data_IF_829197991478
#
_entry.id   IF_829197991478
#
_cell.length_a   1.000
_cell.length_b   1.000
_cell.length_c   1.000
_cell.angle_alpha   90.00
_cell.angle_beta   90.00
_cell.angle_gamma   90.00
#
_symmetry.space_group_name_H-M   'P 1'
#
loop_
_entity.id
_entity.type
_entity.pdbx_description
1 polymer ?
#
# COMPACT_ATOMS: atom_id res chain seq x y z
N UNK A 1 22.85 8.71 -0.34
CA UNK A 1 22.75 8.09 -0.98
C UNK A 1 21.07 9.21 -1.43
N UNK A 2 20.69 9.20 -2.64
CA UNK A 2 19.34 10.28 -2.83
C UNK A 2 18.27 9.65 -3.26
N UNK A 3 16.98 9.79 -2.83
CA UNK A 3 15.66 8.93 -2.45
C UNK A 3 14.68 9.59 -2.70
N UNK A 4 13.89 9.29 -3.87
CA UNK A 4 12.56 10.10 -3.89
C UNK A 4 11.36 8.99 -3.43
N UNK A 5 10.66 9.51 -2.86
CA UNK A 5 9.44 9.24 -2.42
C UNK A 5 8.48 9.72 -2.87
N UNK A 6 7.52 9.31 -3.90
CA UNK A 6 6.56 9.79 -5.12
C UNK A 6 4.89 9.58 -4.55
N UNK A 7 4.26 10.30 -3.97
CA UNK A 7 2.90 10.61 -3.32
C UNK A 7 3.07 10.52 -1.82
N UNK A 8 4.27 11.65 -1.57
CA UNK A 8 4.58 11.70 -0.33
C UNK A 8 3.22 12.32 0.65
N UNK A 9 2.34 13.47 0.10
CA UNK A 9 1.14 13.07 0.98
C UNK A 9 0.04 12.39 0.91
N UNK A 10 0.40 10.75 0.29
CA UNK A 10 -0.45 9.95 0.68
C UNK A 10 -0.21 9.39 2.49
N UNK A 11 -0.77 8.28 2.42
CA UNK A 11 -0.39 7.31 3.73
C UNK A 11 0.66 7.15 4.15
N UNK A 12 1.34 6.46 3.59
CA UNK A 12 2.63 5.73 3.24
C UNK A 12 3.43 6.45 3.34
N UNK A 13 3.69 7.60 2.21
CA UNK A 13 4.32 8.74 1.96
C UNK A 13 4.41 10.06 3.10
N UNK A 14 3.53 9.85 3.64
CA UNK A 14 3.77 10.70 4.94
C UNK A 14 3.84 9.77 6.11
N UNK A 15 3.90 8.99 6.38
CA UNK A 15 4.77 7.97 7.33
C UNK A 15 5.61 7.68 7.26
N UNK A 16 6.76 7.58 5.56
CA UNK A 16 7.83 7.56 5.41
C UNK A 16 8.85 8.91 5.66
N UNK A 17 7.87 10.02 5.08
CA UNK A 17 8.67 11.38 5.92
C UNK A 17 9.11 11.52 7.24
N UNK A 18 7.83 11.16 8.07
CA UNK A 18 7.65 11.52 9.49
C UNK A 18 9.18 10.28 10.17
N UNK A 19 9.07 9.08 9.24
CA UNK A 19 9.86 7.96 9.95
C UNK A 19 11.75 7.88 9.29
N UNK A 20 11.35 8.72 8.34
CA UNK A 20 12.91 9.16 7.75
C UNK A 20 13.55 10.12 8.30
N UNK A 21 13.56 10.55 9.46
CA UNK A 21 14.34 11.57 10.65
C UNK A 21 15.39 10.29 10.97
N UNK A 22 15.44 9.30 11.67
CA UNK A 22 16.04 8.50 11.97
C UNK A 22 17.32 7.93 10.76
N UNK A 23 16.92 8.96 9.35
CA UNK A 23 18.15 8.27 8.52
C UNK A 23 18.77 9.12 7.49
N UNK A 24 19.64 10.17 8.66
CA UNK A 24 20.07 11.39 8.37
C UNK A 24 21.53 11.18 7.46
N UNK A 25 21.64 10.02 6.79
CA UNK A 25 23.21 9.43 6.10
C UNK A 25 22.19 9.50 4.78
N UNK A 26 20.68 9.33 4.74
CA UNK A 26 20.37 9.65 2.80
C UNK A 26 19.67 11.21 2.82
N UNK A 27 19.58 11.50 1.73
CA UNK A 27 18.29 12.61 1.66
C UNK A 27 17.31 12.06 0.50
N UNK A 28 16.78 12.46 1.24
CA UNK A 28 15.33 11.75 0.89
C UNK A 28 14.42 13.68 0.61
N UNK A 29 13.58 13.50 -1.46
CA UNK A 29 13.16 13.90 -2.15
C UNK A 29 11.56 13.60 -2.23
N UNK A 30 10.93 14.63 -1.08
CA UNK A 30 8.95 14.28 -0.97
C UNK A 30 8.21 14.79 -1.87
N UNK A 31 7.85 14.17 -3.20
CA UNK A 31 6.92 14.63 -3.91
C UNK A 31 5.68 14.38 -4.16
N UNK A 32 4.57 15.36 -4.57
CA UNK A 32 3.16 14.92 -4.82
C UNK A 32 2.67 14.72 -6.02
N UNK A 33 1.31 14.56 -6.61
CA UNK A 33 1.41 14.35 -8.11
C UNK A 33 0.98 15.98 -8.45
N UNK A 34 1.15 17.51 -7.34
CA UNK A 34 1.04 18.63 -8.01
C UNK A 34 2.40 19.25 -8.27
N UNK A 35 3.33 18.83 -7.54
CA UNK A 35 5.29 18.97 -7.11
C UNK A 35 5.57 18.38 -8.75
N UNK A 36 5.53 16.61 -8.87
CA UNK A 36 6.19 15.71 -9.79
C UNK A 36 4.96 14.74 -9.66
N UNK A 37 3.85 14.71 -11.10
CA UNK A 37 3.30 14.06 -11.53
C UNK A 37 4.29 13.33 -12.52
N UNK A 38 4.00 11.91 -11.92
CA UNK A 38 4.69 10.80 -12.52
C UNK A 38 4.18 10.57 -14.17
N UNK A 39 3.12 10.63 -14.69
CA UNK A 39 2.43 10.25 -15.51
C UNK A 39 3.18 11.23 -16.79
N UNK A 40 3.99 12.54 -16.63
CA UNK A 40 5.03 13.31 -17.34
C UNK A 40 6.38 12.60 -17.63
N UNK A 41 6.55 11.59 -18.60
CA UNK A 41 7.80 10.84 -18.57
C UNK A 41 8.94 12.30 -18.78
N UNK A 42 8.79 13.49 -19.15
CA UNK A 42 9.84 14.30 -19.41
C UNK A 42 10.63 15.48 -17.95
N UNK A 43 8.96 14.87 -17.56
CA UNK A 43 9.57 15.91 -15.83
C UNK A 43 9.61 14.70 -14.91
N UNK A 44 9.30 13.69 -14.83
CA UNK A 44 10.09 12.55 -13.85
C UNK A 44 11.66 12.49 -14.12
N UNK A 45 12.01 12.34 -15.54
CA UNK A 45 13.72 11.84 -16.43
C UNK A 45 14.29 13.01 -15.59
N UNK A 46 13.77 14.39 -16.20
CA UNK A 46 14.62 15.56 -15.79
C UNK A 46 14.57 15.39 -14.03
N UNK A 47 13.96 14.86 -13.29
CA UNK A 47 14.06 15.99 -11.53
C UNK A 47 14.47 14.58 -11.63
N UNK A 48 14.56 12.77 -11.83
CA UNK A 48 15.32 12.12 -11.36
C UNK A 48 17.03 12.59 -11.82
N UNK A 49 17.63 12.82 -13.12
CA UNK A 49 18.76 13.64 -13.49
C UNK A 49 19.18 14.51 -12.78
N UNK A 50 18.49 15.73 -12.52
CA UNK A 50 18.93 17.12 -11.46
C UNK A 50 18.94 16.75 -10.12
N UNK A 51 18.03 15.95 -9.98
CA UNK A 51 18.49 15.45 -7.72
C UNK A 51 19.62 14.54 -8.01
N UNK A 52 20.12 13.85 -8.70
CA UNK A 52 20.75 12.40 -8.98
C UNK A 52 20.52 11.24 -8.01
N UNK A 53 19.27 11.22 -8.15
CA UNK A 53 17.73 10.14 -7.31
C UNK A 53 18.43 8.46 -8.08
N UNK A 54 18.86 7.88 -6.96
CA UNK A 54 19.21 6.66 -6.93
C UNK A 54 18.27 5.37 -6.51
N UNK A 55 17.45 6.03 -5.70
CA UNK A 55 16.72 5.02 -4.93
C UNK A 55 14.78 5.68 -5.48
N UNK A 56 13.96 5.10 -5.94
CA UNK A 56 12.52 5.52 -5.82
C UNK A 56 11.49 4.62 -4.84
N UNK A 57 11.16 5.11 -4.06
CA UNK A 57 10.24 4.67 -3.47
C UNK A 57 8.54 5.17 -3.61
N UNK A 58 8.23 4.49 -4.60
CA UNK A 58 7.00 4.71 -5.30
C UNK A 58 5.55 4.09 -4.26
N UNK A 59 4.95 5.37 -3.52
CA UNK A 59 3.64 5.29 -3.14
C UNK A 59 2.56 5.67 -3.93
N UNK A 60 3.28 6.18 -5.29
CA UNK A 60 2.08 7.24 -5.97
C UNK A 60 1.60 6.02 -6.40
N UNK A 61 -0.27 6.06 -6.62
CA UNK A 61 -0.99 5.10 -7.34
C UNK A 61 -2.42 5.49 -7.41
N UNK A 62 -3.14 5.36 -8.45
CA UNK A 62 -4.50 5.53 -8.17
C UNK A 62 -5.11 4.87 -7.36
N UNK A 63 -5.80 4.48 -6.04
CA UNK A 63 -6.33 3.98 -5.40
C UNK A 63 -7.38 3.87 -5.01
N UNK A 64 -8.61 4.89 -5.28
CA UNK A 64 -10.42 4.79 -5.36
C UNK A 64 -10.48 3.71 -6.24
N UNK A 65 -10.53 2.74 -5.75
CA UNK A 65 -11.48 1.52 -6.37
C UNK A 65 -12.36 1.25 -6.85
N UNK A 66 -13.61 1.73 -6.35
CA UNK A 66 -14.67 1.78 -6.50
C UNK A 66 -15.07 2.94 -7.96
N UNK A 67 -13.93 4.10 -7.88
CA UNK A 67 -14.05 5.13 -9.24
C UNK A 67 -13.07 4.41 -10.33
N UNK A 68 -12.02 3.92 -10.23
CA UNK A 68 -11.25 2.89 -11.37
C UNK A 68 -12.31 2.04 -12.37
N UNK A 69 -13.50 2.08 -11.58
CA UNK A 69 -14.42 1.15 -12.89
C UNK A 69 -15.01 2.14 -13.39
N UNK A 70 -14.92 2.94 -13.10
CA UNK A 70 -15.99 4.51 -14.52
C UNK A 70 -14.42 5.63 -14.90
N UNK A 71 -13.12 5.49 -13.73
CA UNK A 71 -12.22 6.42 -14.48
C UNK A 71 -10.76 5.79 -15.14
N UNK A 72 -11.06 4.97 -15.99
CA UNK A 72 -10.29 3.44 -16.30
C UNK A 72 -9.07 4.53 -16.61
N UNK A 73 -8.77 5.24 -17.85
CA UNK A 73 -7.71 5.80 -17.94
C UNK A 73 -6.94 6.80 -17.12
N UNK A 74 -7.64 7.45 -15.90
CA UNK A 74 -6.85 8.19 -14.60
C UNK A 74 -6.10 6.71 -14.04
N UNK A 75 -6.64 5.74 -13.83
CA UNK A 75 -6.09 4.48 -13.35
C UNK A 75 -4.96 4.34 -13.69
N UNK A 76 -5.16 3.63 -15.25
CA UNK A 76 -4.14 3.23 -16.43
C UNK A 76 -3.14 4.61 -16.31
N UNK A 77 -3.22 5.74 -16.71
CA UNK A 77 -2.14 6.86 -16.35
C UNK A 77 -0.69 6.91 -14.95
N UNK A 78 -1.46 6.76 -13.30
CA UNK A 78 -1.18 6.77 -12.73
C UNK A 78 -0.33 5.21 -12.62
N UNK A 79 -1.40 4.07 -12.32
CA UNK A 79 -0.58 2.61 -11.78
C UNK A 79 0.20 2.24 -12.97
N UNK A 80 0.07 2.95 -14.17
CA UNK A 80 0.51 1.67 -15.47
C UNK A 80 2.13 3.00 -16.31
N UNK A 81 1.46 3.97 -16.83
CA UNK A 81 2.04 4.58 -17.53
C UNK A 81 3.26 5.39 -16.43
N UNK A 82 2.94 6.01 -15.29
CA UNK A 82 3.41 6.51 -14.45
C UNK A 82 4.68 5.52 -13.71
N UNK A 83 4.21 4.42 -14.02
CA UNK A 83 5.53 3.34 -13.45
C UNK A 83 6.74 2.89 -14.80
N UNK A 84 6.03 3.17 -15.98
CA UNK A 84 6.91 2.99 -17.08
C UNK A 84 7.86 4.12 -17.17
N UNK A 85 7.18 5.44 -16.92
CA UNK A 85 8.08 6.93 -17.05
C UNK A 85 9.00 6.70 -15.94
N UNK A 86 8.60 6.32 -14.34
CA UNK A 86 10.03 5.55 -13.51
C UNK A 86 10.93 5.21 -14.24
N UNK A 87 10.27 3.39 -14.63
CA UNK A 87 11.42 2.96 -14.97
C UNK A 87 12.28 3.42 -16.02
N UNK A 88 11.72 3.85 -16.66
CA UNK A 88 12.10 4.85 -18.07
C UNK A 88 13.58 5.95 -17.83
N UNK A 89 13.17 6.42 -17.05
CA UNK A 89 14.19 7.35 -16.22
C UNK A 89 15.09 6.98 -15.44
N UNK A 90 14.99 5.97 -14.34
CA UNK A 90 15.92 4.81 -13.71
C UNK A 90 16.57 4.10 -14.19
N UNK A 91 16.39 3.54 -15.63
CA UNK A 91 17.62 2.88 -16.42
C UNK A 91 18.25 3.31 -16.69
N UNK A 92 18.96 4.97 -17.04
CA UNK A 92 19.88 5.77 -17.02
C UNK A 92 20.83 5.66 -16.08
N UNK A 93 20.48 5.62 -14.63
CA UNK A 93 21.05 5.67 -13.66
C UNK A 93 21.68 4.43 -13.02
N UNK A 94 22.91 4.31 -12.91
CA UNK A 94 23.77 3.21 -12.40
C UNK A 94 23.01 3.09 -10.81
N UNK A 95 23.06 1.42 -11.38
CA UNK A 95 22.55 0.38 -9.51
C UNK A 95 21.38 1.61 -8.64
N UNK A 96 20.27 1.81 -9.89
CA UNK A 96 19.54 2.67 -9.31
C UNK A 96 18.26 1.50 -8.72
N UNK A 97 17.58 1.49 -8.05
CA UNK A 97 16.87 0.84 -7.27
C UNK A 97 15.25 1.04 -7.26
N UNK A 98 14.14 0.45 -7.09
CA UNK A 98 13.11 0.57 -7.61
C UNK A 98 11.98 -0.20 -6.16
N UNK A 99 11.39 0.68 -5.09
CA UNK A 99 10.54 -0.26 -4.33
C UNK A 99 9.43 0.54 -4.57
N UNK A 100 8.34 -0.60 -4.74
CA UNK A 100 6.83 -0.33 -5.57
C UNK A 100 5.94 -0.63 -4.59
N UNK A 101 4.78 0.05 -4.19
CA UNK A 101 3.95 -0.99 -2.88
C UNK A 101 2.63 -1.08 -4.54
N UNK A 102 2.24 -2.07 -4.37
CA UNK A 102 1.36 -3.04 -5.29
C UNK A 102 -0.19 -3.55 -3.94
N UNK A 103 -0.67 -4.23 -4.24
CA UNK A 103 -2.01 -4.66 -3.86
C UNK A 103 -1.97 -6.14 -3.48
N UNK A 104 -2.87 -6.28 -2.80
CA UNK A 104 -3.72 -7.68 -2.27
C UNK A 104 -5.07 -8.04 -3.80
N UNK A 105 -5.27 -6.65 -4.24
CA UNK A 105 -6.17 -6.50 -5.29
C UNK A 105 -6.13 -7.21 -6.59
N UNK A 106 -4.51 -7.95 -6.63
CA UNK A 106 -4.10 -8.93 -8.02
C UNK A 106 -4.90 -10.35 -7.82
N UNK A 107 -5.42 -10.56 -6.73
CA UNK A 107 -5.93 -11.48 -6.80
C UNK A 107 -7.64 -11.45 -6.64
N UNK A 108 -8.08 -12.78 -6.86
CA UNK A 108 -9.82 -12.73 -7.25
C UNK A 108 -10.24 -12.81 -6.22
N UNK A 109 -10.01 -13.46 -5.10
CA UNK A 109 -10.43 -13.89 -3.86
C UNK A 109 -11.17 -15.13 -3.34
N UNK A 110 -10.96 -16.10 -4.09
CA UNK A 110 -11.45 -17.31 -4.06
C UNK A 110 -10.77 -18.38 -3.33
N UNK A 111 -9.39 -18.12 -3.05
CA UNK A 111 -8.66 -19.21 -2.26
C UNK A 111 -9.32 -19.09 -0.44
N UNK A 112 -8.65 -20.00 -0.25
CA UNK A 112 -9.20 -20.47 1.48
C UNK A 112 -7.29 -20.79 2.70
N UNK A 113 -6.63 -20.31 1.85
CA UNK A 113 -5.36 -20.07 2.58
C UNK A 113 -4.83 -19.35 1.97
N UNK A 114 -3.86 -18.76 2.75
CA UNK A 114 -2.81 -17.41 2.58
C UNK A 114 -2.10 -16.99 0.81
N UNK A 115 -2.89 -16.31 0.61
CA UNK A 115 -2.01 -16.33 -0.80
C UNK A 115 -0.15 -16.03 -1.01
N UNK A 116 0.58 -16.90 -1.58
CA UNK A 116 1.54 -16.37 -1.74
C UNK A 116 2.19 -16.29 -2.74
N UNK A 117 2.90 -14.78 -2.98
CA UNK A 117 3.85 -14.56 -4.03
C UNK A 117 3.79 -14.87 -5.12
N UNK A 118 3.56 -16.64 -5.30
CA UNK A 118 3.91 -17.89 -6.54
C UNK A 118 2.72 -17.77 -7.13
N UNK A 119 1.47 -17.57 -6.51
CA UNK A 119 0.39 -18.28 -6.60
C UNK A 119 -0.57 -17.05 -7.91
N UNK A 120 -1.11 -17.72 -8.72
CA UNK A 120 -1.40 -17.10 -9.44
C UNK A 120 -2.62 -15.92 -9.51
N UNK A 121 -2.33 -15.08 -10.45
CA UNK A 121 -3.06 -13.51 -10.15
C UNK A 121 -4.04 -13.58 -11.02
N UNK A 122 -5.21 -12.80 -11.05
CA UNK A 122 -6.90 -13.23 -11.53
C UNK A 122 -7.42 -11.75 -11.13
N UNK A 123 -7.03 -10.36 -11.08
CA UNK A 123 -7.49 -9.32 -10.63
C UNK A 123 -8.88 -9.39 -11.29
N UNK A 124 -9.84 -9.04 -10.79
CA UNK A 124 -11.30 -9.43 -10.58
C UNK A 124 -11.86 -7.48 -11.10
N UNK A 125 -10.98 -6.60 -10.59
CA UNK A 125 -11.75 -4.78 -11.22
C UNK A 125 -10.58 -4.33 -11.77
N UNK A 126 -10.78 -2.93 -12.13
CA UNK A 126 -10.07 -2.04 -12.75
C UNK A 126 -8.26 -1.61 -12.23
N UNK A 127 -8.93 -1.31 -10.73
CA UNK A 127 -7.55 -1.50 -9.38
C UNK A 127 -6.78 -2.13 -9.95
N UNK A 128 -7.18 -3.33 -9.65
CA UNK A 128 -6.04 -4.76 -9.14
C UNK A 128 -5.58 -4.95 -10.98
N UNK A 129 -6.18 -4.87 -11.83
CA UNK A 129 -5.57 -4.85 -13.26
C UNK A 129 -4.40 -4.00 -13.96
N UNK A 130 -4.72 -2.67 -13.31
CA UNK A 130 -3.79 -1.61 -13.66
C UNK A 130 -2.37 -1.84 -12.85
N UNK A 131 -2.96 -2.27 -11.02
CA UNK A 131 -1.78 -2.42 -10.32
C UNK A 131 -0.98 -3.73 -10.93
N UNK A 132 -1.42 -4.60 -11.33
CA UNK A 132 -0.99 -5.28 -11.76
C UNK A 132 -0.38 -5.36 -13.18
N UNK A 133 -0.32 -4.65 -14.05
CA UNK A 133 0.35 -4.22 -15.02
C UNK A 133 1.46 -3.59 -14.79
N UNK A 134 1.44 -2.71 -13.64
CA UNK A 134 2.63 -2.18 -12.97
C UNK A 134 3.44 -3.03 -12.84
N UNK A 135 3.28 -4.13 -12.13
CA UNK A 135 4.35 -5.09 -11.63
C UNK A 135 4.65 -5.86 -12.76
N UNK A 136 4.32 -6.02 -13.88
CA UNK A 136 4.89 -6.53 -15.14
C UNK A 136 5.65 -6.39 -15.69
N UNK A 137 5.48 -4.51 -15.75
CA UNK A 137 6.55 -3.47 -16.10
C UNK A 137 7.73 -3.92 -15.42
N UNK A 138 7.91 -3.80 -13.94
CA UNK A 138 8.95 -3.87 -12.99
C UNK A 138 9.54 -5.51 -13.13
N UNK A 139 8.67 -5.89 -13.58
CA UNK A 139 9.49 -7.84 -13.22
C UNK A 139 10.10 -7.73 -14.84
N UNK A 140 10.13 -7.05 -15.81
CA UNK A 140 10.40 -6.95 -17.42
C UNK A 140 11.23 -6.46 -17.70
N UNK A 141 11.88 -5.24 -16.34
CA UNK A 141 12.96 -4.56 -15.95
C UNK A 141 14.23 -4.82 -15.83
N UNK A 142 15.48 -3.78 -16.10
CA UNK A 142 16.56 -3.99 -15.78
C UNK A 142 16.70 -3.55 -14.50
N UNK A 143 15.74 -2.61 -14.06
CA UNK A 143 16.41 -2.17 -12.36
C UNK A 143 15.93 -3.34 -11.17
N UNK A 144 16.78 -3.01 -10.71
CA UNK A 144 16.53 -3.85 -9.17
C UNK A 144 15.31 -3.17 -8.46
N UNK A 145 14.44 -4.29 -8.43
CA UNK A 145 13.15 -3.91 -8.00
C UNK A 145 12.59 -4.74 -6.89
N UNK A 146 11.98 -3.77 -5.85
CA UNK A 146 11.14 -4.54 -4.96
C UNK A 146 9.84 -4.27 -4.97
N UNK A 147 8.80 -5.38 -4.84
CA UNK A 147 7.34 -4.87 -4.76
C UNK A 147 6.56 -5.53 -3.89
N UNK A 148 6.07 -4.66 -3.22
CA UNK A 148 5.48 -5.02 -2.13
C UNK A 148 3.74 -4.83 -1.76
N UNK A 149 3.43 -6.55 -2.15
CA UNK A 149 1.76 -6.37 -2.25
C UNK A 149 1.12 -6.13 -0.98
N UNK A 150 0.73 -5.10 -0.41
CA UNK A 150 -0.22 -4.91 0.84
C UNK A 150 -1.79 -4.31 0.59
N UNK A 151 -2.28 -4.97 1.90
CA UNK A 151 -3.42 -5.03 2.12
C UNK A 151 -3.93 -3.87 3.23
N UNK A 152 -5.52 -3.07 2.99
CA UNK A 152 -6.21 -2.23 3.81
C UNK A 152 -5.28 -1.94 4.77
N UNK A 153 -4.86 -0.85 3.91
CA UNK A 153 -3.61 0.07 4.73
C UNK A 153 -4.56 1.48 5.52
N UNK A 154 -3.85 1.64 6.33
CA UNK A 154 -4.54 2.91 7.55
C UNK A 154 -3.47 3.48 8.08
N UNK A 155 -3.35 4.83 8.49
CA UNK A 155 -2.47 5.64 9.13
C UNK A 155 -3.28 6.67 9.85
N UNK A 156 -2.72 7.42 10.38
CA UNK A 156 -2.66 8.43 11.32
C UNK A 156 -2.97 9.74 9.97
N UNK A 157 -2.46 9.67 9.20
CA UNK A 157 -2.59 10.60 7.65
C UNK A 157 -3.66 10.45 6.57
N UNK A 158 -3.94 10.98 5.72
CA UNK A 158 -5.09 10.76 5.08
C UNK A 158 -6.45 10.18 5.70
N UNK A 159 -6.95 10.01 4.80
CA UNK A 159 -8.35 9.10 4.57
C UNK A 159 -8.34 7.27 4.91
N UNK A 160 -8.94 6.84 5.53
CA UNK A 160 -8.93 5.83 5.77
C UNK A 160 -10.05 4.93 6.64
N UNK A 161 -9.93 3.62 6.59
CA UNK A 161 -11.13 3.23 7.38
C UNK A 161 -11.44 3.41 8.89
N UNK A 162 -10.08 3.27 9.73
CA UNK A 162 -10.24 3.65 10.98
C UNK A 162 -10.65 5.34 11.24
N UNK A 163 -10.18 6.01 10.62
CA UNK A 163 -10.59 7.65 10.66
C UNK A 163 -12.08 7.65 10.25
N UNK A 164 -12.51 6.53 9.85
CA UNK A 164 -14.03 6.72 9.14
C UNK A 164 -15.14 5.98 9.86
N UNK A 165 -14.69 4.76 10.36
CA UNK A 165 -15.10 4.49 11.80
C UNK A 165 -14.99 5.06 13.41
N UNK A 166 -14.12 5.99 13.48
CA UNK A 166 -14.16 6.34 14.38
C UNK A 166 -14.71 7.71 14.61
N UNK A 167 -14.92 8.36 13.39
CA UNK A 167 -15.86 9.58 13.28
C UNK A 167 -17.44 9.24 13.11
N UNK A 168 -17.79 8.06 12.42
CA UNK A 168 -19.17 7.62 12.23
C UNK A 168 -19.49 6.87 13.32
N UNK A 169 -18.74 6.39 14.16
CA UNK A 169 -19.04 5.32 15.55
C UNK A 169 -19.50 6.68 16.76
N UNK A 170 -18.71 8.13 16.44
CA UNK A 170 -19.03 9.38 16.88
C UNK A 170 -20.59 9.86 17.04
N UNK A 171 -20.92 9.39 15.42
CA UNK A 171 -21.83 10.44 14.68
C UNK A 171 -23.54 9.24 15.29
N UNK A 172 -22.95 8.17 15.23
CA UNK A 172 -24.05 7.08 14.80
C UNK A 172 -24.06 6.29 16.20
N UNK A 173 -25.10 5.95 16.41
CA UNK A 173 -25.60 4.79 17.83
C UNK A 173 -25.33 3.30 17.42
N UNK A 174 -25.44 2.92 15.62
CA UNK A 174 -24.85 1.22 15.39
C UNK A 174 -24.45 1.31 13.99
N UNK A 175 -23.61 0.89 13.19
CA UNK A 175 -23.29 0.73 12.08
C UNK A 175 -23.26 -0.69 11.65
N UNK A 176 -23.23 -0.93 10.48
CA UNK A 176 -23.49 -1.89 9.56
C UNK A 176 -22.07 -2.22 8.91
N UNK A 177 -21.21 -3.52 9.08
CA UNK A 177 -19.94 -3.61 8.85
C UNK A 177 -20.02 -4.99 7.92
N UNK A 178 -19.38 -5.21 7.18
CA UNK A 178 -19.22 -6.74 6.64
C UNK A 178 -18.00 -7.68 7.04
N UNK A 179 -18.98 -9.05 7.43
CA UNK A 179 -18.41 -9.82 8.03
C UNK A 179 -17.42 -10.93 7.27
N UNK A 180 -18.14 -11.15 6.00
CA UNK A 180 -17.67 -11.90 4.80
C UNK A 180 -16.68 -11.49 3.95
N UNK A 181 -15.76 -10.48 4.10
CA UNK A 181 -14.21 -10.22 3.75
C UNK A 181 -13.53 -10.34 4.62
N UNK A 182 -12.12 -11.29 4.46
CA UNK A 182 -11.65 -11.69 5.60
C UNK A 182 -10.18 -11.15 4.63
N UNK A 183 -8.87 -10.92 5.42
CA UNK A 183 -7.64 -10.33 5.14
C UNK A 183 -7.05 -9.70 6.46
N UNK A 184 -5.93 -8.93 5.86
CA UNK A 184 -5.29 -8.65 7.09
C UNK A 184 -4.62 -6.68 6.87
N UNK A 185 -4.89 -6.20 7.98
CA UNK A 185 -5.07 -4.91 7.93
C UNK A 185 -3.33 -4.30 7.93
N UNK A 186 -3.00 -3.37 7.60
CA UNK A 186 -1.56 -2.66 7.29
C UNK A 186 -1.35 -1.31 7.58
N UNK A 187 -0.40 -1.21 8.87
CA UNK A 187 -0.52 0.18 9.43
C UNK A 187 0.66 0.78 8.46
N UNK A 188 0.28 2.14 8.01
CA UNK A 188 1.48 2.21 6.95
C UNK A 188 2.98 2.43 7.78
N UNK A 189 2.59 3.31 8.98
CA UNK A 189 3.88 3.23 9.98
C UNK A 189 4.72 2.09 9.83
N UNK A 190 4.12 1.11 9.89
CA UNK A 190 5.26 -0.59 10.11
C UNK A 190 5.62 -0.72 8.19
N UNK A 191 4.98 -0.72 7.36
CA UNK A 191 5.09 -0.84 6.32
C UNK A 191 5.93 0.72 5.50
N UNK A 192 6.06 1.78 6.12
CA UNK A 192 7.09 2.50 6.29
C UNK A 192 8.68 2.58 6.63
N UNK A 193 8.70 1.87 7.69
CA UNK A 193 9.72 1.36 8.52
C UNK A 193 10.31 0.02 7.80
N UNK A 194 9.64 -0.79 7.19
CA UNK A 194 9.83 -1.79 5.93
C UNK A 194 10.58 -1.29 4.50
N UNK A 195 9.92 -0.22 4.23
CA UNK A 195 10.70 0.38 2.95
C UNK A 195 11.91 1.07 3.28
N UNK A 196 11.89 1.93 4.67
CA UNK A 196 12.97 2.17 4.69
C UNK A 196 14.32 1.47 5.31
N UNK A 197 13.97 0.45 5.49
CA UNK A 197 15.07 -0.40 5.95
C UNK A 197 15.42 -1.54 4.91
N UNK A 198 14.58 -1.79 3.91
CA UNK A 198 15.16 -2.20 2.51
C UNK A 198 16.01 -1.07 1.60
N UNK A 199 16.17 0.06 1.99
CA UNK A 199 17.15 0.60 1.50
C UNK A 199 18.60 0.54 1.23
N UNK A 200 18.97 -0.60 2.22
CA UNK A 200 19.93 -1.17 2.81
C UNK A 200 20.43 -2.13 2.13
N UNK A 201 18.97 -3.03 2.09
CA UNK A 201 19.50 -4.74 1.37
C UNK A 201 19.70 -4.28 -0.04
N UNK A 202 20.62 -5.53 -0.20
CA UNK A 202 20.72 -5.66 -1.73
C UNK A 202 19.49 -6.80 -2.11
N UNK A 203 19.13 -6.20 -3.60
CA UNK A 203 18.05 -6.82 -4.35
C UNK A 203 18.30 -7.79 -5.14
N UNK A 204 19.63 -8.05 -5.58
CA UNK A 204 20.20 -9.14 -5.98
C UNK A 204 20.07 -9.12 -7.58
N UNK A 205 20.45 -7.94 -8.29
CA UNK A 205 20.08 -7.40 -9.43
C UNK A 205 19.08 -8.07 -10.43
N UNK A 206 17.48 -8.41 -9.24
CA UNK A 206 16.44 -8.78 -10.13
C UNK A 206 15.24 -8.43 -9.13
N UNK A 207 14.53 -8.02 -9.94
CA UNK A 207 13.04 -7.83 -9.29
C UNK A 207 12.03 -8.84 -8.39
N UNK A 208 11.71 -8.52 -7.09
CA UNK A 208 11.29 -9.80 -6.61
C UNK A 208 9.56 -8.94 -6.16
N UNK A 209 9.04 -9.98 -5.65
CA UNK A 209 7.70 -9.67 -5.42
C UNK A 209 7.55 -10.20 -3.66
N UNK A 210 6.97 -9.14 -2.99
CA UNK A 210 6.71 -9.61 -1.48
C UNK A 210 5.98 -9.47 -1.16
N UNK A 211 4.97 -10.14 -0.33
CA UNK A 211 3.85 -9.92 0.51
C UNK A 211 4.06 -9.25 2.28
N UNK A 212 3.31 -8.19 2.51
CA UNK A 212 3.30 -7.66 3.32
C UNK A 212 2.06 -6.89 4.61
N UNK A 213 1.65 -7.52 5.42
CA UNK A 213 0.39 -6.59 6.14
C UNK A 213 1.00 -6.93 7.53
N UNK A 214 0.43 -6.32 8.37
CA UNK A 214 0.66 -6.46 10.02
C UNK A 214 0.05 -8.19 9.97
N UNK A 215 0.44 -8.61 10.92
CA UNK A 215 0.14 -10.29 11.50
C UNK A 215 -1.57 -10.11 12.11
N UNK A 216 -1.97 -11.28 11.94
CA UNK A 216 -3.26 -11.68 12.57
C UNK A 216 -4.34 -11.76 11.19
N UNK A 217 -5.36 -12.14 11.46
CA UNK A 217 -6.40 -12.78 9.80
C UNK A 217 -7.72 -12.18 11.27
N UNK A 218 -8.72 -11.42 10.06
CA UNK A 218 -9.73 -11.16 10.65
C UNK A 218 -10.83 -10.57 9.27
N UNK A 219 -11.92 -9.96 9.83
CA UNK A 219 -13.01 -9.40 8.52
C UNK A 219 -13.00 -8.06 8.88
N UNK A 220 -13.26 -7.15 8.25
CA UNK A 220 -13.98 -5.34 8.06
C UNK A 220 -15.18 -5.69 9.61
N UNK A 221 -15.96 -6.08 9.76
CA UNK A 221 -16.89 -6.28 11.28
C UNK A 221 -15.69 -6.42 12.18
N UNK A 222 -14.58 -7.33 12.43
CA UNK A 222 -13.91 -7.82 13.55
C UNK A 222 -12.55 -6.36 13.94
N UNK A 223 -12.31 -5.34 12.51
CA UNK A 223 -11.61 -4.76 12.65
C UNK A 223 -12.26 -3.42 13.29
N UNK A 224 -13.54 -3.17 12.57
CA UNK A 224 -14.67 -1.99 13.60
C UNK A 224 -14.92 -2.37 14.48
N UNK A 225 -15.13 -3.70 14.90
CA UNK A 225 -15.50 -3.71 16.95
C UNK A 225 -14.23 -3.35 17.21
N UNK A 226 -12.74 -3.63 17.02
CA UNK A 226 -11.55 -3.82 17.71
C UNK A 226 -11.66 -1.91 17.74
N UNK A 227 -11.69 -1.00 16.70
CA UNK A 227 -11.78 0.01 16.57
C UNK A 227 -12.49 1.23 17.51
N UNK A 228 -14.08 0.73 17.31
CA UNK A 228 -14.51 1.29 18.69
C UNK A 228 -14.31 0.95 19.95
N UNK A 229 -13.51 -0.20 20.39
CA UNK A 229 -13.28 -0.40 21.27
C UNK A 229 -11.44 0.18 22.38
N UNK A 230 -10.70 0.25 20.93
CA UNK A 230 -9.77 1.00 21.49
C UNK A 230 -9.72 2.78 21.15
N UNK A 231 -10.91 2.58 20.33
CA UNK A 231 -10.98 4.14 20.59
C UNK A 231 -12.02 4.52 21.92
N UNK A 232 -12.88 3.91 22.67
CA UNK A 232 -13.54 4.13 23.65
C UNK A 232 -14.73 5.07 22.71
N UNK A 233 -15.31 4.23 21.40
CA UNK A 233 -16.82 5.28 21.10
C UNK A 233 -17.92 4.22 21.62
N UNK A 234 -18.67 4.27 22.14
CA UNK A 234 -20.08 3.78 22.06
C UNK A 234 -21.02 3.66 20.99
N UNK A 235 -20.36 2.86 20.36
CA UNK A 235 -21.58 2.51 18.80
C UNK A 235 -21.77 0.84 18.38
N UNK A 236 -22.79 0.48 18.57
CA UNK A 236 -22.44 -0.72 18.13
C UNK A 236 -22.52 -1.32 16.52
N UNK A 237 -21.80 -2.20 16.54
CA UNK A 237 -21.31 -2.96 15.08
C UNK A 237 -21.78 -4.05 14.74
N UNK A 238 -23.08 -4.07 13.85
CA UNK A 238 -23.72 -5.32 13.01
C UNK A 238 -23.19 -5.48 12.44
N UNK A 239 -23.06 -7.27 12.24
CA UNK A 239 -21.89 -7.98 11.14
C UNK A 239 -23.16 -7.75 9.80
N UNK A 240 -23.24 -7.31 8.85
CA UNK A 240 -23.45 -7.56 7.49
C UNK A 240 -23.06 -8.38 6.43
N UNK A 241 -23.49 -9.42 5.23
CA UNK A 241 -22.76 -10.17 4.33
C UNK A 241 -22.54 -8.98 3.03
N UNK A 242 -21.19 -9.22 2.16
CA UNK A 242 -20.79 -8.20 0.66
C UNK A 242 -22.26 -7.83 -0.07
N UNK A 243 -23.14 -9.17 0.19
CA UNK A 243 -24.32 -8.93 -0.61
C UNK A 243 -25.49 -7.47 -0.44
N UNK A 244 -25.54 -7.37 0.95
CA UNK A 244 -25.81 -6.34 2.00
C UNK A 244 -25.51 -4.87 1.56
N UNK A 245 -24.11 -4.69 0.93
CA UNK A 245 -23.40 -3.35 0.92
C UNK A 245 -22.68 -3.86 -0.24
N UNK A 246 -23.99 -2.95 -1.73
CA UNK A 246 -23.58 -3.13 -3.20
C UNK A 246 -22.24 -2.05 -3.29
N UNK A 247 -21.31 -2.48 -4.26
CA UNK A 247 -20.31 -1.22 -4.35
C UNK A 247 -19.96 -1.28 -5.87
N UNK A 248 -19.89 0.08 -6.31
CA UNK A 248 -19.44 -0.46 -8.02
C UNK A 248 -18.23 -1.16 -8.24
N UNK A 249 -17.22 -1.07 -7.57
CA UNK A 249 -16.17 -2.48 -7.87
C UNK A 249 -16.05 -3.68 -7.08
N UNK A 250 -16.33 -4.95 -7.68
CA UNK A 250 -16.10 -5.72 -6.96
C UNK A 250 -15.16 -6.31 -6.15
N UNK A 251 -14.92 -6.57 -4.50
CA UNK A 251 -14.16 -6.77 -3.58
C UNK A 251 -14.22 -8.35 -3.16
N UNK A 252 -12.69 -8.80 -3.54
CA UNK A 252 -12.34 -10.06 -3.11
C UNK A 252 -12.55 -10.45 -1.47
N UNK A 253 -13.42 -11.51 -1.65
CA UNK A 253 -14.21 -12.18 -0.24
C UNK A 253 -13.09 -12.85 0.46
N UNK A 254 -11.97 -12.77 0.12
CA UNK A 254 -10.45 -13.47 0.81
C UNK A 254 -9.25 -13.12 0.15
N UNK A 255 -8.27 -12.17 0.74
CA UNK A 255 -7.09 -11.28 0.69
C UNK A 255 -5.95 -11.54 1.34
N UNK A 256 -6.27 -12.20 2.24
CA UNK A 256 -5.27 -12.75 3.35
C UNK A 256 -4.22 -12.96 2.71
N UNK A 257 -2.72 -12.31 2.77
CA UNK A 257 -1.79 -12.81 2.08
C UNK A 257 -0.42 -13.27 3.08
N UNK A 258 0.45 -14.11 2.72
CA UNK A 258 1.36 -15.07 3.30
C UNK A 258 2.66 -14.18 3.52
N UNK A 259 3.05 -14.34 4.40
CA UNK A 259 4.28 -13.11 4.53
C UNK A 259 5.85 -13.95 4.83
N UNK A 260 5.49 -15.85 4.84
CA UNK A 260 7.03 -15.94 5.33
C UNK A 260 8.26 -15.49 4.24
N UNK A 261 8.10 -15.56 3.33
CA UNK A 261 9.30 -14.97 2.31
C UNK A 261 10.17 -13.70 3.02
N UNK A 262 9.05 -12.91 2.86
CA UNK A 262 9.96 -11.68 3.34
C UNK A 262 9.97 -11.27 4.95
N UNK A 263 9.65 -12.15 5.81
CA UNK A 263 10.54 -12.75 6.99
C UNK A 263 11.49 -13.26 6.89
N UNK A 264 11.81 -14.69 5.97
CA UNK A 264 12.58 -15.27 6.00
C UNK A 264 13.78 -15.05 5.15
N UNK A 265 13.89 -13.81 4.07
CA UNK A 265 14.61 -13.54 3.18
C UNK A 265 15.45 -12.52 3.83
N UNK A 266 14.75 -11.25 4.96
CA UNK A 266 15.41 -10.72 5.21
C UNK A 266 15.19 -10.15 6.71
N UNK A 267 14.76 -11.88 7.89
CA UNK A 267 15.15 -12.14 9.01
C UNK A 267 14.45 -10.85 9.79
N UNK A 268 13.58 -10.51 9.33
CA UNK A 268 12.39 -9.45 10.24
C UNK A 268 11.28 -10.17 10.88
N UNK A 269 10.63 -9.47 11.98
CA UNK A 269 8.88 -9.73 12.75
C UNK A 269 8.62 -8.54 12.32
N UNK A 270 7.17 -9.31 11.76
CA UNK A 270 6.19 -8.17 11.38
C UNK A 270 4.96 -7.92 12.81
N UNK A 271 4.50 -6.93 13.40
CA UNK A 271 3.89 -6.72 14.34
C UNK A 271 2.71 -7.03 14.04
N UNK A 272 1.85 -7.24 15.42
CA UNK A 272 0.46 -7.93 15.38
C UNK A 272 -0.44 -6.56 15.09
N UNK A 273 -1.53 -7.01 14.43
CA UNK A 273 -2.54 -5.61 13.68
C UNK A 273 -2.94 -4.94 14.59
N UNK A 274 -3.53 -5.71 15.84
CA UNK A 274 -4.30 -5.43 16.99
C UNK A 274 -3.30 -3.73 17.92
N UNK A 275 -2.10 -4.30 18.01
CA UNK A 275 -1.08 -3.48 18.49
C UNK A 275 -0.27 -2.40 17.83
N UNK A 276 0.08 -2.71 16.53
CA UNK A 276 0.13 -1.29 15.72
C UNK A 276 -1.32 -0.68 15.45
N UNK A 277 -2.88 -0.70 15.56
CA UNK A 277 -4.33 -0.14 15.64
C UNK A 277 -4.10 0.67 16.61
N UNK A 278 -3.44 0.00 18.16
CA UNK A 278 -3.64 0.52 19.04
C UNK A 278 -2.79 1.91 18.99
N UNK A 279 -1.43 1.67 18.46
CA UNK A 279 -0.37 2.99 17.95
C UNK A 279 -0.96 3.71 17.67
N UNK A 280 -1.71 3.69 16.40
CA UNK A 280 -2.56 4.50 15.40
C UNK A 280 -3.19 5.38 16.16
N UNK A 281 -4.65 4.22 16.40
CA UNK A 281 -5.74 5.17 17.47
C UNK A 281 -5.11 6.18 18.33
N UNK A 282 -3.87 5.83 19.57
CA UNK A 282 -3.29 7.29 20.09
C UNK A 282 -3.12 8.25 19.59
N UNK A 283 -2.28 8.02 18.08
CA UNK A 283 -1.65 9.13 17.74
C UNK A 283 -2.89 10.14 16.67
N UNK A 284 -4.04 9.45 16.36
CA UNK A 284 -5.53 9.95 16.28
C UNK A 284 -6.37 10.77 17.22
N UNK A 285 -6.06 10.21 18.49
CA UNK A 285 -6.76 11.10 19.26
C UNK A 285 -5.96 12.01 20.29
N UNK A 286 -4.66 12.42 19.87
CA UNK A 286 -3.79 13.43 20.47
C UNK A 286 -3.66 14.78 19.52
#
# INVERSE_FOLDING_TARGET
MNILVTGAKGQLGSEIQVESDAYKEYNFFFEDSKSLDITQSEIIKNYITEHNISVVINCAAYTAVDKAESEIEKAEAVNVLGVKNILSALVKVKNSKLIHISTDYVFNGTNHIPYKETDDVDPIGIYGKTKRVGEELILNSMIDGIIIRTSWVYSSFGNNFVKTMMRLGEERENLNVIFDQIGSPTYAKDLANLCLFLLDKDFQNRSKIYHYSNEGVLSWYDFAKCIMELANIDCEINPIETKDYPTPAKRPNYSLLNKSRIKEDFDIEIPYWKDSLKECIKIIQN
#
